data_IF_850747988466
#
_entry.id   IF_850747988466
#
_cell.length_a   1.000
_cell.length_b   1.000
_cell.length_c   1.000
_cell.angle_alpha   90.00
_cell.angle_beta   90.00
_cell.angle_gamma   90.00
#
_symmetry.space_group_name_H-M   'P 1'
#
loop_
_entity.id
_entity.type
_entity.pdbx_description
1 polymer ?
#
# COMPACT_ATOMS: atom_id res chain seq x y z
N UNK A 1 10.68 -23.08 -12.69
CA UNK A 1 10.28 -21.83 -12.62
C UNK A 1 11.16 -20.92 -13.50
N UNK A 2 10.63 -20.15 -14.61
CA UNK A 2 11.76 -19.62 -15.80
C UNK A 2 11.99 -18.19 -15.18
N UNK A 3 12.76 -17.89 -15.98
CA UNK A 3 14.14 -16.99 -15.56
C UNK A 3 13.47 -15.52 -15.63
N UNK A 4 12.05 -15.28 -16.36
CA UNK A 4 11.35 -14.00 -15.69
C UNK A 4 10.95 -13.81 -14.47
N UNK A 5 10.07 -15.14 -13.97
CA UNK A 5 10.00 -15.12 -12.28
C UNK A 5 10.94 -14.66 -11.29
N UNK A 6 12.63 -15.16 -11.73
CA UNK A 6 13.67 -14.70 -10.98
C UNK A 6 13.68 -13.69 -10.91
N UNK A 7 14.15 -12.56 -12.06
CA UNK A 7 14.08 -11.27 -11.84
C UNK A 7 12.53 -10.55 -11.26
N UNK A 8 11.67 -10.45 -11.34
CA UNK A 8 10.23 -10.28 -10.70
C UNK A 8 10.77 -9.80 -9.35
N UNK A 9 11.53 -11.44 -8.72
CA UNK A 9 11.58 -11.09 -6.97
C UNK A 9 13.07 -10.72 -6.69
N UNK A 10 13.81 -10.61 -7.69
CA UNK A 10 15.22 -9.90 -7.20
C UNK A 10 14.29 -8.68 -6.94
N UNK A 11 13.25 -7.95 -7.56
CA UNK A 11 13.10 -6.34 -7.10
C UNK A 11 11.64 -6.43 -5.66
N UNK A 12 11.77 -7.71 -5.21
CA UNK A 12 10.42 -7.37 -4.61
C UNK A 12 11.11 -7.51 -2.52
N UNK A 13 10.58 -6.97 -2.02
CA UNK A 13 11.19 -7.06 -0.76
C UNK A 13 9.86 -7.62 0.12
N UNK A 14 9.73 -8.51 0.79
CA UNK A 14 8.76 -9.50 1.27
C UNK A 14 9.21 -8.98 2.82
N UNK A 15 7.78 -7.90 3.72
CA UNK A 15 8.19 -7.87 4.67
C UNK A 15 6.72 -8.56 5.81
N UNK A 16 6.94 -8.85 6.11
CA UNK A 16 6.42 -9.44 7.79
C UNK A 16 5.20 -8.60 8.25
N UNK A 17 4.08 -8.79 8.41
CA UNK A 17 3.01 -8.01 8.76
C UNK A 17 3.75 -7.56 10.37
N UNK A 18 4.39 -8.21 11.12
CA UNK A 18 4.81 -8.66 12.60
C UNK A 18 5.79 -7.18 12.57
N UNK A 19 6.46 -7.05 11.42
CA UNK A 19 7.72 -6.13 11.49
C UNK A 19 7.19 -4.61 11.17
N UNK A 20 5.95 -4.42 11.03
CA UNK A 20 5.39 -3.05 10.77
C UNK A 20 4.69 -3.03 12.55
N UNK A 21 4.94 -1.44 12.96
CA UNK A 21 5.20 -0.95 13.98
C UNK A 21 3.32 -0.88 14.14
N UNK A 22 2.96 -1.37 15.47
CA UNK A 22 1.41 -1.29 16.13
C UNK A 22 0.89 0.22 15.80
N UNK A 23 1.63 1.39 15.81
CA UNK A 23 1.33 2.55 15.52
C UNK A 23 0.81 2.77 14.11
N UNK A 24 1.86 2.62 12.88
CA UNK A 24 1.81 2.54 11.72
C UNK A 24 0.29 1.52 11.59
N UNK A 25 -0.03 0.08 12.21
CA UNK A 25 -0.89 -0.62 11.90
C UNK A 25 -2.51 -0.13 12.73
N UNK A 26 -2.18 1.13 13.95
CA UNK A 26 -3.40 1.76 14.49
C UNK A 26 -3.49 2.86 13.18
N UNK A 27 -3.06 3.76 12.58
CA UNK A 27 -3.17 4.54 11.59
C UNK A 27 -3.29 4.13 10.32
N UNK A 28 -3.41 2.41 9.92
CA UNK A 28 -3.75 2.00 8.79
C UNK A 28 -5.25 1.83 8.97
N UNK A 29 -5.50 0.97 9.95
CA UNK A 29 -6.47 0.73 10.52
C UNK A 29 -7.89 1.87 10.27
N UNK A 30 -7.47 2.90 11.02
CA UNK A 30 -8.33 4.27 11.19
C UNK A 30 -8.35 4.77 9.85
N UNK A 31 -7.55 4.67 9.09
CA UNK A 31 -8.18 5.22 7.57
C UNK A 31 -8.66 4.38 6.40
N UNK A 32 -8.75 2.59 6.91
CA UNK A 32 -9.63 1.75 6.14
C UNK A 32 -10.77 1.73 7.03
N UNK A 33 -10.54 2.56 7.99
CA UNK A 33 -12.99 1.91 8.71
C UNK A 33 -13.52 2.82 7.63
N UNK A 34 -14.27 1.63 7.58
CA UNK A 34 -15.12 2.40 6.64
C UNK A 34 -15.65 2.28 5.31
N UNK A 35 -14.30 1.92 5.03
CA UNK A 35 -14.23 1.30 3.25
C UNK A 35 -13.76 0.12 2.96
N UNK A 36 -12.83 -0.26 3.32
CA UNK A 36 -12.47 -2.14 3.35
C UNK A 36 -11.40 -1.81 4.43
N UNK A 37 -11.91 -3.17 5.35
CA UNK A 37 -11.16 -3.02 6.58
C UNK A 37 -9.63 -4.24 6.39
N UNK A 38 -9.83 -4.89 5.23
CA UNK A 38 -8.97 -5.72 5.15
C UNK A 38 -7.94 -4.92 4.43
N UNK A 39 -7.57 -4.08 3.89
CA UNK A 39 -6.99 -3.00 2.99
C UNK A 39 -6.04 -2.21 4.15
N UNK A 40 -6.35 -2.56 5.49
CA UNK A 40 -5.56 -1.85 6.90
C UNK A 40 -3.84 -2.03 6.51
N UNK A 41 -3.30 -3.34 6.96
CA UNK A 41 -1.88 -3.84 6.57
C UNK A 41 -1.36 -3.11 5.49
N UNK A 42 -2.03 -2.82 4.06
CA UNK A 42 -1.25 -2.41 3.21
C UNK A 42 -0.95 -0.63 3.34
N UNK A 43 -2.07 -0.41 3.59
CA UNK A 43 -2.24 1.33 4.43
C UNK A 43 -1.26 1.34 5.61
N UNK A 44 -0.69 0.57 6.67
CA UNK A 44 0.21 0.60 7.44
C UNK A 44 1.51 0.36 7.16
N UNK A 45 2.32 -0.55 5.61
CA UNK A 45 3.14 -0.85 5.43
C UNK A 45 3.81 0.51 5.08
N UNK A 46 2.21 1.02 3.79
CA UNK A 46 2.63 2.34 3.29
C UNK A 46 3.49 3.64 4.22
N UNK A 47 2.84 3.71 5.29
CA UNK A 47 3.12 4.61 6.11
C UNK A 47 4.67 3.91 6.78
N UNK A 48 4.89 3.09 7.57
CA UNK A 48 5.69 2.53 7.99
C UNK A 48 6.88 2.83 6.96
N UNK A 49 6.86 2.65 5.59
CA UNK A 49 8.30 2.80 4.69
C UNK A 49 8.11 4.53 3.83
N UNK A 50 7.20 5.17 4.38
CA UNK A 50 6.88 6.20 4.19
C UNK A 50 6.80 6.61 2.68
N UNK A 51 5.96 5.73 2.18
CA UNK A 51 5.97 5.58 1.03
C UNK A 51 4.76 5.74 -0.01
N UNK A 52 4.81 5.15 -0.84
CA UNK A 52 3.40 5.38 -2.14
C UNK A 52 3.00 3.60 -2.09
N UNK A 53 1.38 3.53 -1.75
CA UNK A 53 0.42 2.61 -1.96
C UNK A 53 0.09 2.45 -3.40
N UNK A 54 0.81 1.47 -4.41
CA UNK A 54 0.01 1.75 -5.32
C UNK A 54 -0.87 0.54 -5.51
N UNK A 55 -1.77 0.80 -6.18
CA UNK A 55 -3.71 0.29 -6.35
C UNK A 55 -4.08 0.69 -7.17
N UNK A 56 -4.74 -0.12 -7.56
CA UNK A 56 -6.30 -0.22 -8.55
C UNK A 56 -7.51 0.18 -7.92
N UNK A 57 -7.24 0.22 -6.75
CA UNK A 57 -8.34 -0.37 -5.97
C UNK A 57 -9.38 1.32 -5.63
N UNK A 58 -10.32 1.93 -6.41
CA UNK A 58 -10.32 3.02 -6.67
C UNK A 58 -11.78 3.50 -5.63
N UNK A 59 -12.02 2.37 -5.17
CA UNK A 59 -13.14 3.05 -3.62
C UNK A 59 -11.81 2.88 -2.10
N UNK A 60 -10.60 2.19 -2.08
CA UNK A 60 -10.03 2.63 -1.04
C UNK A 60 -9.94 3.69 -1.59
N UNK A 61 -8.91 4.19 -2.94
CA UNK A 61 -8.41 5.54 -2.90
C UNK A 61 -9.27 6.81 -2.65
N UNK A 62 -10.55 6.78 -2.69
CA UNK A 62 -11.24 7.71 -2.68
C UNK A 62 -11.64 7.58 -0.80
N UNK A 63 -11.32 6.30 -0.25
CA UNK A 63 -12.51 6.66 1.00
C UNK A 63 -10.86 7.04 1.87
N UNK A 64 -9.50 6.57 1.55
CA UNK A 64 -8.18 6.67 2.41
C UNK A 64 -8.24 8.56 2.07
N UNK A 65 -8.12 8.69 0.55
CA UNK A 65 -7.97 10.60 0.32
C UNK A 65 -8.69 11.61 1.17
N UNK A 66 -10.40 10.79 0.99
CA UNK A 66 -11.30 11.63 2.24
C UNK A 66 -10.75 11.84 3.51
N UNK A 67 -9.92 10.96 3.88
CA UNK A 67 -9.62 11.00 5.33
C UNK A 67 -8.05 11.75 5.23
N UNK A 68 -7.21 12.48 4.58
CA UNK A 68 -6.21 13.49 4.20
C UNK A 68 -5.08 12.48 4.16
N UNK A 69 -5.39 10.96 3.46
CA UNK A 69 -4.18 10.15 2.97
C UNK A 69 -4.01 9.89 1.99
N UNK A 70 -2.68 10.48 1.00
CA UNK A 70 -2.71 10.95 -0.25
C UNK A 70 -1.21 10.00 -0.71
N UNK A 71 -0.58 9.50 0.09
CA UNK A 71 0.05 8.47 -0.15
C UNK A 71 -0.26 7.31 -1.17
N UNK A 72 -0.77 7.55 -2.41
CA UNK A 72 -1.58 6.54 -3.03
C UNK A 72 -1.29 6.59 -4.46
N UNK A 73 -1.09 6.11 -5.82
CA UNK A 73 -0.65 5.72 -6.49
C UNK A 73 -1.14 4.63 -7.73
N UNK A 74 -1.99 5.43 -8.82
CA UNK A 74 -2.60 4.42 -9.69
C UNK A 74 -1.81 3.81 -10.72
N UNK A 75 -1.84 3.17 -11.44
CA UNK A 75 -1.39 2.41 -12.54
C UNK A 75 -0.88 3.43 -13.31
N UNK A 76 -1.66 3.85 -13.45
CA UNK A 76 -1.41 5.20 -14.71
C UNK A 76 -0.36 6.17 -14.15
N UNK A 77 -0.65 6.48 -12.83
CA UNK A 77 0.31 7.74 -12.96
C UNK A 77 1.49 7.14 -12.48
N UNK A 78 1.65 5.77 -12.16
CA UNK A 78 2.50 4.98 -12.25
C UNK A 78 3.84 4.90 -12.95
N UNK A 79 2.87 4.51 -14.56
CA UNK A 79 3.44 4.92 -15.90
C UNK A 79 4.01 5.86 -16.30
N UNK A 80 3.35 6.92 -15.54
CA UNK A 80 3.92 8.24 -16.00
C UNK A 80 4.95 9.09 -15.82
N UNK A 81 6.03 7.98 -14.11
CA UNK A 81 6.42 8.59 -13.68
C UNK A 81 7.82 7.68 -14.29
N UNK A 82 7.91 7.15 -15.66
CA UNK A 82 8.93 6.23 -16.25
C UNK A 82 9.89 7.07 -17.43
#
# INVERSE_FOLDING_TARGET
MGAAWSAIRANIEFISDAAVSLESRAKGRSIAAGTDEFDAPFLALAIELDGLLWTGDYALIRGARRKGFHQLITTVELAQMR
#
